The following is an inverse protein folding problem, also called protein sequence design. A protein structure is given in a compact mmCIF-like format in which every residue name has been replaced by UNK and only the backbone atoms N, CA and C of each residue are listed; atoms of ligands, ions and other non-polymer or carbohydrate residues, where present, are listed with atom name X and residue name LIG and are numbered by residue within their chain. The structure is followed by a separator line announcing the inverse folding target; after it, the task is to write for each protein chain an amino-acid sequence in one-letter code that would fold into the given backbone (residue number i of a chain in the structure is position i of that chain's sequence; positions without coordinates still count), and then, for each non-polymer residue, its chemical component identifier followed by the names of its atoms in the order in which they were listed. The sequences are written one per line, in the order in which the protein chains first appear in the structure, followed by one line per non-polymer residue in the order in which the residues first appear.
data_IF_770618530195
#
_entry.id   IF_770618530195
#
_cell.length_a   1.000
_cell.length_b   1.000
_cell.length_c   1.000
_cell.angle_alpha   90.00
_cell.angle_beta   90.00
_cell.angle_gamma   90.00
#
_symmetry.space_group_name_H-M   'P 1'
#
loop_
_entity.id
_entity.type
_entity.pdbx_description
1 polymer ?
#
# COMPACT_ATOMS: atom_id res chain seq x y z
N UNK A 1 -7.99 -7.39 -22.64
CA UNK A 1 -6.91 -6.77 -22.16
C UNK A 1 -7.54 -5.59 -21.26
N UNK A 2 -8.25 -4.85 -21.62
CA UNK A 2 -9.46 -3.60 -20.54
C UNK A 2 -9.54 -4.15 -19.43
N UNK A 3 -10.03 -4.93 -19.15
CA UNK A 3 -10.12 -5.75 -17.96
C UNK A 3 -9.18 -5.67 -16.71
N UNK A 4 -8.01 -5.41 -16.86
CA UNK A 4 -6.57 -5.17 -15.91
C UNK A 4 -6.72 -3.70 -15.72
N UNK A 5 -6.94 -2.77 -16.37
CA UNK A 5 -6.94 -1.92 -15.71
C UNK A 5 -8.16 -1.17 -14.93
N UNK A 6 -9.41 -1.86 -15.19
CA UNK A 6 -10.40 -1.49 -14.21
C UNK A 6 -10.01 -1.94 -12.99
N UNK A 7 -10.12 -3.56 -13.16
CA UNK A 7 -9.48 -4.39 -11.49
C UNK A 7 -7.66 -3.36 -10.81
N UNK A 8 -7.50 -2.96 -11.26
CA UNK A 8 -6.00 -2.25 -11.01
C UNK A 8 -6.52 -0.73 -9.70
N UNK A 9 -7.76 -0.43 -10.70
CA UNK A 9 -8.40 0.63 -10.29
C UNK A 9 -9.02 0.36 -9.56
N UNK A 10 -10.14 -0.55 -9.28
CA UNK A 10 -10.43 -0.75 -8.33
C UNK A 10 -9.68 -1.43 -6.81
N UNK A 11 -8.66 -2.14 -7.09
CA UNK A 11 -8.01 -2.69 -6.10
C UNK A 11 -7.38 -1.58 -5.60
N UNK A 12 -6.80 -0.17 -5.91
CA UNK A 12 -6.24 1.37 -5.67
C UNK A 12 -7.34 1.63 -5.00
N UNK A 13 -8.55 2.08 -5.48
CA UNK A 13 -9.59 2.86 -4.98
C UNK A 13 -10.05 2.06 -3.43
N UNK A 14 -9.85 0.21 -3.04
CA UNK A 14 -10.51 0.15 -2.04
C UNK A 14 -9.06 0.06 -1.11
N UNK A 15 -8.19 0.48 -1.88
CA UNK A 15 -6.46 0.63 -0.31
C UNK A 15 -6.69 1.94 -0.19
N UNK A 16 -7.20 2.89 -1.25
CA UNK A 16 -7.35 4.23 -0.75
C UNK A 16 -8.54 4.31 0.85
N UNK A 17 -9.39 3.78 0.24
CA UNK A 17 -10.91 3.46 1.27
C UNK A 17 -10.31 2.78 2.54
N UNK A 18 -9.85 1.99 2.68
CA UNK A 18 -9.16 1.48 3.56
C UNK A 18 -7.95 2.12 4.62
N UNK A 19 -6.74 2.64 3.86
CA UNK A 19 -5.99 3.34 4.36
C UNK A 19 -6.61 4.83 4.74
N UNK A 20 -7.61 5.51 4.51
CA UNK A 20 -8.25 6.89 4.91
C UNK A 20 -9.26 6.45 6.18
N UNK A 21 -9.76 5.58 6.03
CA UNK A 21 -10.39 4.84 7.42
C UNK A 21 -9.93 4.43 8.08
N UNK A 22 -8.71 3.19 7.80
CA UNK A 22 -8.08 3.32 9.15
C UNK A 22 -7.08 4.35 9.64
N UNK A 23 -6.82 5.49 8.90
CA UNK A 23 -5.88 6.44 9.50
C UNK A 23 -6.44 7.85 9.73
N UNK A 24 -8.33 8.02 9.09
CA UNK A 24 -9.07 8.99 10.01
C UNK A 24 -10.29 8.63 10.80
N UNK A 25 -10.52 7.15 10.84
CA UNK A 25 -11.64 7.03 12.13
C UNK A 25 -10.83 6.07 13.35
N UNK A 26 -11.52 6.90 14.42
CA UNK A 26 -11.17 6.12 15.70
C UNK A 26 -11.84 4.89 15.54
N UNK A 27 -10.78 4.11 15.70
CA UNK A 27 -10.95 2.74 15.65
C UNK A 27 -10.40 2.20 17.09
N UNK A 28 -10.34 3.13 18.33
CA UNK A 28 -10.14 2.32 19.61
C UNK A 28 -8.33 1.32 19.26
N UNK A 29 -8.11 0.33 19.74
CA UNK A 29 -6.93 -0.52 19.49
C UNK A 29 -6.33 -0.90 18.24
N UNK A 30 -7.09 -0.23 16.98
CA UNK A 30 -7.06 -0.64 15.94
C UNK A 30 -5.92 0.54 15.41
N UNK A 31 -6.24 1.70 15.52
CA UNK A 31 -4.98 3.01 15.49
C UNK A 31 -4.38 3.47 16.06
N UNK A 32 -5.27 3.80 17.26
CA UNK A 32 -5.16 4.56 18.78
C UNK A 32 -4.71 5.78 18.15
N UNK A 33 -5.82 6.09 17.15
CA UNK A 33 -5.68 7.70 16.55
C UNK A 33 -5.66 9.14 17.81
N UNK A 34 -5.98 9.04 18.80
CA UNK A 34 -6.30 10.16 20.00
C UNK A 34 -4.59 10.95 20.25
N UNK A 35 -3.71 9.20 20.18
CA UNK A 35 -2.05 9.79 20.57
C UNK A 35 -1.60 10.22 19.02
N UNK A 36 -2.06 10.27 18.07
CA UNK A 36 -1.47 10.60 17.00
C UNK A 36 -1.89 12.09 16.29
N UNK A 37 -3.45 12.34 16.86
CA UNK A 37 -3.73 13.98 16.43
C UNK A 37 -2.44 15.04 17.23
N UNK A 38 -1.71 14.72 17.94
CA UNK A 38 -0.82 15.59 18.58
C UNK A 38 0.79 15.60 17.52
N UNK A 39 0.76 14.53 17.17
CA UNK A 39 2.12 14.48 16.19
C UNK A 39 2.00 15.32 14.60
N UNK A 40 2.23 16.53 14.88
CA UNK A 40 2.07 16.85 13.27
C UNK A 40 2.55 16.74 11.71
N UNK A 41 4.26 15.89 12.11
CA UNK A 41 4.45 15.17 11.11
C UNK A 41 4.15 14.25 10.44
N UNK A 42 3.27 13.37 10.54
CA UNK A 42 2.51 12.26 10.57
C UNK A 42 1.07 12.93 9.49
N UNK A 43 0.58 13.84 10.02
CA UNK A 43 -0.51 14.17 9.06
C UNK A 43 -0.22 14.58 7.69
N UNK A 44 0.79 15.55 7.78
CA UNK A 44 0.71 15.85 6.18
C UNK A 44 1.50 14.60 5.35
N UNK A 45 1.95 14.05 5.59
CA UNK A 45 2.51 12.42 5.41
C UNK A 45 1.67 11.71 4.83
N UNK A 46 -0.04 11.30 5.49
CA UNK A 46 -1.07 11.00 5.05
C UNK A 46 -1.50 11.94 4.54
N UNK A 47 -1.95 13.10 4.58
CA UNK A 47 -2.47 14.01 3.32
C UNK A 47 -1.93 13.54 2.06
N UNK A 48 -0.78 13.63 1.68
CA UNK A 48 0.42 13.22 0.80
C UNK A 48 0.36 11.70 0.06
N UNK A 49 0.41 10.98 0.75
CA UNK A 49 0.35 9.29 0.70
C UNK A 49 -1.73 9.38 -0.04
N UNK A 50 -2.75 9.55 0.66
CA UNK A 50 -4.18 9.68 -0.18
C UNK A 50 -3.93 10.23 -1.27
N UNK A 51 -3.56 11.47 -1.72
CA UNK A 51 -3.57 12.39 -2.68
C UNK A 51 -2.72 11.23 -3.89
N UNK A 52 -1.73 10.88 -3.37
CA UNK A 52 -0.96 9.96 -4.35
C UNK A 52 -1.60 8.88 -4.95
N UNK A 53 -2.19 8.22 -3.98
CA UNK A 53 -3.04 6.84 -4.16
C UNK A 53 -4.21 7.30 -5.19
N UNK A 54 -5.10 8.23 -5.34
CA UNK A 54 -5.75 8.76 -6.06
C UNK A 54 -5.43 8.76 -7.13
N UNK A 55 -4.12 9.76 -7.16
CA UNK A 55 -3.81 10.17 -8.56
C UNK A 55 -3.04 9.00 -9.24
N UNK A 56 -3.04 7.60 -8.42
CA UNK A 56 -2.58 6.50 -9.01
C UNK A 56 -3.57 5.94 -9.72
N UNK A 57 -4.85 5.62 -8.92
CA UNK A 57 -5.95 5.15 -9.04
C UNK A 57 -6.69 6.24 -10.47
N UNK A 58 -6.93 7.41 -10.61
CA UNK A 58 -7.36 8.19 -11.89
C UNK A 58 -6.23 7.71 -13.04
N UNK A 59 -4.91 7.63 -13.02
CA UNK A 59 -3.60 7.43 -13.83
C UNK A 59 -3.96 5.97 -14.63
N UNK A 60 -4.90 5.20 -13.88
CA UNK A 60 -4.94 3.56 -13.96
C UNK A 60 -6.47 3.76 -15.25
N UNK A 61 -7.50 4.38 -14.48
CA UNK A 61 -8.48 4.41 -15.26
C UNK A 61 -8.85 5.46 -16.44
N UNK A 62 -7.49 6.32 -16.44
CA UNK A 62 -7.54 6.92 -18.00
C UNK A 62 -6.69 6.10 -18.86
N UNK A 63 -6.16 5.21 -18.56
CA UNK A 63 -4.96 4.34 -19.39
C UNK A 63 -3.74 5.05 -19.81
N UNK A 64 -3.12 6.13 -19.00
CA UNK A 64 -2.45 7.46 -19.03
C UNK A 64 -0.79 6.60 -18.93
N UNK A 65 -0.40 6.36 -19.67
CA UNK A 65 1.04 4.65 -19.86
C UNK A 65 2.27 5.87 -18.71
N UNK A 66 2.60 6.97 -19.23
CA UNK A 66 3.82 7.52 -18.47
C UNK A 66 3.09 7.21 -17.14
N UNK A 67 2.51 8.02 -16.53
CA UNK A 67 1.20 8.08 -15.30
C UNK A 67 1.28 7.01 -14.82
N UNK A 68 0.39 5.51 -15.21
CA UNK A 68 1.29 4.16 -15.01
C UNK A 68 2.40 3.65 -14.42
N UNK A 69 3.02 3.81 -15.14
CA UNK A 69 4.58 3.39 -14.61
C UNK A 69 5.24 4.02 -13.38
N UNK A 70 4.91 5.54 -13.46
CA UNK A 70 5.44 6.30 -12.40
C UNK A 70 4.68 5.79 -11.34
N UNK A 71 3.01 5.40 -11.16
CA UNK A 71 2.43 4.92 -10.13
C UNK A 71 2.74 3.24 -9.47
N UNK A 72 3.00 2.88 -10.83
CA UNK A 72 3.46 1.50 -10.35
C UNK A 72 5.05 1.44 -10.04
N UNK A 73 5.93 2.32 -9.45
CA UNK A 73 7.40 2.33 -9.19
C UNK A 73 7.11 2.93 -7.97
N UNK A 74 6.31 3.86 -7.75
CA UNK A 74 5.42 4.56 -6.57
C UNK A 74 5.31 3.33 -5.62
N UNK A 75 4.02 2.67 -5.86
CA UNK A 75 3.45 1.46 -4.95
C UNK A 75 4.72 0.14 -4.90
N UNK A 76 5.23 0.35 -6.16
CA UNK A 76 6.71 -0.46 -5.02
C UNK A 76 7.78 -0.22 -4.45
N UNK A 77 7.63 0.87 -4.36
CA UNK A 77 8.63 1.76 -3.00
C UNK A 77 7.66 1.24 -1.89
N UNK A 78 6.61 2.04 -1.98
CA UNK A 78 6.03 1.63 -0.94
C UNK A 78 6.00 0.32 -0.35
N UNK A 79 5.47 -0.69 -1.40
CA UNK A 79 4.85 -2.12 -0.98
C UNK A 79 6.66 -2.75 -0.37
N UNK A 80 7.75 -2.13 -0.67
CA UNK A 80 9.28 -2.34 -0.43
C UNK A 80 9.64 -2.21 1.08
N UNK A 81 8.89 -0.44 1.34
CA UNK A 81 9.54 0.05 2.42
C UNK A 81 8.05 -1.12 3.65
N UNK A 82 7.19 -1.45 3.47
CA UNK A 82 6.55 -2.18 4.42
C UNK A 82 6.80 -3.81 4.08
N UNK A 83 7.76 -4.08 3.38
CA UNK A 83 8.31 -5.44 3.25
C UNK A 83 9.73 -4.98 4.37
N UNK A 84 10.18 -4.15 4.46
CA UNK A 84 11.28 -3.63 5.14
C UNK A 84 11.44 -3.58 6.66
N UNK A 85 10.08 -2.61 6.74
CA UNK A 85 9.77 -2.26 7.97
C UNK A 85 9.23 -3.30 8.93
N UNK A 86 8.53 -4.25 8.19
CA UNK A 86 7.15 -5.11 8.71
C UNK A 86 7.69 -6.87 8.86
N UNK A 87 8.00 -7.17 7.44
CA UNK A 87 7.42 -8.34 7.21
C UNK A 87 9.03 -9.14 7.15
N UNK A 88 9.99 -8.36 6.98
CA UNK A 88 11.65 -8.97 7.22
C UNK A 88 11.85 -9.15 8.64
N UNK A 89 11.99 -8.01 9.46
CA UNK A 89 11.59 -7.99 10.68
C UNK A 89 10.70 -9.17 11.41
N UNK A 90 9.32 -8.81 11.00
CA UNK A 90 9.01 -10.36 11.40
C UNK A 90 9.11 -11.66 10.97
N UNK A 91 10.19 -12.08 9.46
CA UNK A 91 10.42 -13.35 9.71
C UNK A 91 11.48 -13.60 10.57
N UNK A 92 12.66 -13.01 10.39
CA UNK A 92 13.72 -13.24 10.89
C UNK A 92 14.12 -12.76 12.60
N UNK A 93 13.15 -12.53 13.06
CA UNK A 93 13.12 -12.25 14.39
C UNK A 93 14.09 -10.85 14.88
N UNK A 94 14.24 -9.78 13.91
CA UNK A 94 15.19 -8.78 14.02
C UNK A 94 14.84 -7.52 14.47
N UNK A 95 14.10 -7.12 15.19
CA UNK A 95 13.54 -5.63 15.34
C UNK A 95 14.34 -4.59 15.66
N UNK A 96 14.51 -4.03 14.31
CA UNK A 96 15.95 -3.51 14.19
C UNK A 96 15.52 -1.67 14.93
N UNK A 97 14.02 -1.56 15.31
CA UNK A 97 13.48 -0.62 15.94
C UNK A 97 12.59 -1.11 17.31
N UNK A 98 13.18 -1.77 18.38
CA UNK A 98 11.84 -1.83 19.37
C UNK A 98 11.54 -0.98 20.06
N UNK A 99 11.93 0.62 19.79
CA UNK A 99 10.88 1.16 20.27
C UNK A 99 9.61 1.08 19.67
N UNK A 100 9.87 0.91 18.35
CA UNK A 100 8.56 1.24 17.11
C UNK A 100 7.43 -0.09 17.49
N UNK A 101 7.91 -0.83 17.64
CA UNK A 101 7.55 -2.44 17.79
C UNK A 101 6.48 -2.07 19.30
N UNK A 102 7.44 -1.74 20.52
CA UNK A 102 7.00 -1.75 21.57
C UNK A 102 5.63 -0.79 21.54
N UNK A 103 5.48 0.41 20.58
CA UNK A 103 4.26 1.04 20.54
C UNK A 103 2.89 0.13 19.82
N UNK A 104 3.57 -0.75 18.77
CA UNK A 104 2.41 -1.14 17.98
C UNK A 104 1.73 -2.35 18.50
N UNK A 105 3.05 -3.17 19.24
CA UNK A 105 2.46 -4.33 19.99
C UNK A 105 1.31 -4.17 21.21
N UNK A 106 1.15 -2.98 21.19
CA UNK A 106 -0.26 -2.81 22.20
C UNK A 106 -1.32 -2.42 21.66
N UNK A 107 -1.54 -2.53 20.01
CA UNK A 107 -2.65 -2.69 19.06
C UNK A 107 -2.80 -3.89 19.01
N UNK A 108 -4.21 -4.22 18.56
CA UNK A 108 -4.63 -5.56 17.75
C UNK A 108 -3.84 -5.86 17.17
N UNK A 109 -3.77 -7.65 17.31
CA UNK A 109 -2.82 -8.19 16.35
C UNK A 109 -3.74 -9.36 15.95
N UNK A 110 -3.53 -9.27 14.97
CA UNK A 110 -4.43 -10.67 13.48
C UNK A 110 -3.19 -12.02 13.43
N UNK A 111 -1.89 -11.36 13.66
CA UNK A 111 -0.94 -12.47 13.41
C UNK A 111 -0.14 -13.18 14.49
N UNK A 112 -0.01 -14.46 14.31
CA UNK A 112 0.58 -15.09 15.93
C UNK A 112 1.84 -14.33 16.39
N UNK A 113 2.21 -14.12 17.41
CA UNK A 113 3.75 -13.71 17.59
C UNK A 113 4.51 -15.44 18.11
N UNK A 114 5.30 -15.26 16.97
CA UNK A 114 6.10 -16.99 16.47
C UNK A 114 7.34 -16.36 17.17
N UNK A 115 7.56 -17.24 18.05
CA UNK A 115 8.86 -17.43 18.63
C UNK A 115 9.87 -16.01 19.22
N UNK A 116 9.05 -14.94 20.03
CA UNK A 116 9.07 -13.18 20.21
C UNK A 116 9.18 -12.69 19.14
N UNK A 117 9.24 -13.10 17.81
CA UNK A 117 9.09 -11.72 16.45
C UNK A 117 7.20 -11.00 16.75
N UNK A 118 7.76 -9.94 17.00
CA UNK A 118 6.51 -9.32 16.57
C UNK A 118 5.97 -8.99 15.03
N UNK A 119 4.53 -9.62 15.15
CA UNK A 119 3.92 -9.38 13.50
C UNK A 119 3.86 -8.24 13.11
N UNK A 120 3.50 -7.05 12.32
CA UNK A 120 2.44 -6.40 12.36
C UNK A 120 1.68 -6.07 12.98
N UNK A 121 1.08 -5.01 13.35
CA UNK A 121 -0.53 -4.96 14.07
C UNK A 121 -1.55 -4.98 12.67
N UNK A 122 -2.71 -5.62 12.92
CA UNK A 122 -3.69 -5.67 12.56
C UNK A 122 -4.38 -4.58 10.98
N UNK A 123 -3.88 -3.07 11.84
CA UNK A 123 -3.94 -2.51 10.49
C UNK A 123 -2.63 -2.19 9.71
N UNK A 124 -1.72 -2.54 9.53
CA UNK A 124 -0.78 -2.76 8.70
C UNK A 124 -0.72 -4.17 8.09
N UNK A 125 -1.05 -4.95 8.68
CA UNK A 125 -1.38 -6.19 8.36
C UNK A 125 -2.32 -6.73 7.01
N UNK A 126 -2.80 -5.97 7.39
CA UNK A 126 -4.78 -5.48 6.22
C UNK A 126 -3.96 -4.61 5.44
N UNK A 127 -3.72 -3.91 5.58
CA UNK A 127 -2.98 -2.66 4.78
C UNK A 127 -2.27 -3.63 3.43
N UNK A 128 -1.25 -4.24 3.90
CA UNK A 128 -0.20 -5.24 3.12
C UNK A 128 -1.26 -6.11 2.47
N UNK A 129 -1.75 -6.56 3.18
CA UNK A 129 -2.76 -7.71 2.45
C UNK A 129 -3.67 -7.04 1.36
N UNK A 130 -3.76 -5.60 1.20
CA UNK A 130 -4.32 -4.88 -0.05
C UNK A 130 -3.47 -4.48 -0.57
N UNK A 131 -2.04 -3.86 -0.22
CA UNK A 131 -1.22 -3.30 -0.89
C UNK A 131 -0.55 -4.22 -1.95
N UNK A 132 -0.38 -5.30 -1.60
CA UNK A 132 0.56 -6.47 -2.29
C UNK A 132 -0.01 -6.83 -3.71
N UNK A 133 -1.41 -7.51 -3.34
CA UNK A 133 -1.96 -7.44 -4.69
C UNK A 133 -2.30 -6.80 -5.68
N UNK A 134 -3.25 -5.13 -5.10
CA UNK A 134 -2.85 -4.04 -5.77
C UNK A 134 -1.83 -3.81 -6.73
N UNK A 135 -0.10 -3.78 -5.55
CA UNK A 135 0.72 -3.95 -6.84
C UNK A 135 1.14 -4.56 -7.66
N UNK A 136 0.60 -6.05 -7.69
CA UNK A 136 1.12 -7.02 -8.95
C UNK A 136 -0.26 -7.16 -9.72
N UNK A 137 -1.89 -6.41 -9.32
CA UNK A 137 -2.35 -6.02 -10.74
C UNK A 137 -1.88 -4.88 -11.15
N UNK A 138 -1.17 -4.00 -10.93
CA UNK A 138 -1.07 -2.73 -11.24
C UNK A 138 0.65 -2.46 -12.00
N UNK A 139 1.04 -3.71 -11.70
CA UNK A 139 2.13 -4.11 -12.54
C UNK A 139 1.63 -5.01 -13.98
N UNK A 140 0.69 -5.74 -13.64
CA UNK A 140 -0.11 -6.48 -15.13
C UNK A 140 -0.57 -5.57 -15.60
N UNK A 141 -1.44 -4.30 -15.21
CA UNK A 141 -1.93 -3.55 -16.26
C UNK A 141 -0.94 -2.74 -17.25
N UNK A 142 -0.07 -2.00 -16.52
CA UNK A 142 1.10 -1.64 -16.28
C UNK A 142 1.89 -2.08 -17.88
N UNK A 143 2.16 -3.60 -17.76
CA UNK A 143 2.86 -4.29 -18.75
C UNK A 143 1.60 -4.53 -20.08
N UNK A 144 0.63 -4.98 -19.64
CA UNK A 144 -0.52 -5.10 -20.53
C UNK A 144 -0.39 -4.21 -21.45
N UNK A 145 -0.52 -2.54 -20.79
CA UNK A 145 -0.47 -1.00 -21.94
C UNK A 145 0.68 -1.30 -22.85
N UNK A 146 1.77 -1.59 -22.45
CA UNK A 146 2.99 -1.53 -23.26
C UNK A 146 3.04 -2.42 -24.49
N UNK A 147 2.06 -3.46 -24.12
CA UNK A 147 2.23 -4.31 -25.29
C UNK A 147 0.86 -3.70 -26.33
N UNK A 148 0.10 -3.12 -26.12
CA UNK A 148 -0.96 -2.55 -26.66
C UNK A 148 -0.39 -1.60 -27.99
N UNK A 149 0.63 -0.72 -27.28
CA UNK A 149 1.17 0.58 -28.17
C UNK A 149 2.12 0.14 -28.93
N UNK A 150 2.64 -0.73 -29.56
CA UNK A 150 3.18 -1.15 -30.32
C UNK A 150 2.70 -1.35 -31.71
N UNK A 151 3.21 -0.47 -32.85
CA UNK A 151 2.20 -0.08 -33.95
C UNK A 151 2.82 -1.71 -34.51
N UNK A 152 1.36 -2.27 -35.63
CA UNK A 152 1.52 -3.50 -35.76
C UNK A 152 2.52 -3.54 -37.13
N UNK A 153 3.50 -4.70 -37.17
CA UNK A 153 4.33 -4.60 -38.20
C UNK A 153 4.19 -4.69 -39.48
N UNK A 154 2.60 -5.29 -39.66
CA UNK A 154 2.36 -4.77 -41.03
C UNK A 154 1.39 -3.77 -41.80
N UNK A 155 1.81 -2.80 -40.85
CA UNK A 155 1.34 -1.13 -41.11
C UNK A 155 1.70 -0.32 -42.37
N UNK A 156 2.39 -0.80 -43.40
CA UNK A 156 3.65 -0.52 -44.13
C UNK A 156 2.39 -1.31 -45.52
#
# INVERSE_FOLDING_TARGET
MQRAHIWATVALMTLFTYYEVYRWVPLDRWNWRFAWLVNNDQFYSDIVIGFLVVWIAWSFARVRRVSMWIGTSLLALWTAVHLFDWWIPYAKNAPENLGRFSFYCQRTQILPVIAGHYPPDAGHAILDFLLFPTFALAVTATIANRRTGRPSPNAF
#
